data_IF_218179425013
#
_entry.id   IF_218179425013
#
_cell.length_a   1.000
_cell.length_b   1.000
_cell.length_c   1.000
_cell.angle_alpha   90.00
_cell.angle_beta   90.00
_cell.angle_gamma   90.00
#
_symmetry.space_group_name_H-M   'P 1'
#
loop_
_entity.id
_entity.type
_entity.pdbx_description
1 polymer ?
#
# COMPACT_ATOMS: atom_id res chain seq x y z
N UNK A 1 -20.44 -12.36 -15.01
CA UNK A 1 -20.09 -11.29 -14.34
C UNK A 1 -19.15 -10.55 -15.23
N UNK A 2 -19.58 -8.91 -15.71
CA UNK A 2 -18.92 -8.02 -16.43
C UNK A 2 -17.01 -7.32 -15.97
N UNK A 3 -16.11 -8.58 -16.59
CA UNK A 3 -14.93 -8.37 -16.47
C UNK A 3 -14.63 -6.58 -16.56
N UNK A 4 -15.41 -5.62 -16.99
CA UNK A 4 -15.19 -4.66 -17.50
C UNK A 4 -14.80 -3.42 -16.16
N UNK A 5 -15.07 -4.05 -14.67
CA UNK A 5 -15.49 -3.71 -13.83
C UNK A 5 -14.11 -3.50 -12.87
N UNK A 6 -13.33 -4.96 -13.62
CA UNK A 6 -11.62 -4.94 -12.64
C UNK A 6 -10.92 -3.97 -13.18
N UNK A 7 -10.15 -3.78 -12.48
CA UNK A 7 -9.27 -2.92 -12.85
C UNK A 7 -8.12 -3.45 -13.50
N UNK A 8 -7.65 -3.18 -14.66
CA UNK A 8 -6.78 -3.87 -15.66
C UNK A 8 -5.67 -3.84 -14.99
N UNK A 9 -5.15 -3.00 -14.05
CA UNK A 9 -3.58 -2.65 -13.78
C UNK A 9 -3.33 -3.78 -12.82
N UNK A 10 -4.23 -4.93 -12.01
CA UNK A 10 -4.09 -5.55 -10.98
C UNK A 10 -3.85 -7.34 -11.59
N UNK A 11 -2.44 -7.05 -11.55
CA UNK A 11 -1.55 -8.77 -11.70
C UNK A 11 -2.52 -9.46 -10.83
N UNK A 12 -2.51 -10.82 -10.80
CA UNK A 12 -3.14 -11.72 -9.76
C UNK A 12 -1.55 -11.80 -9.39
N UNK A 13 -1.64 -12.54 -7.93
CA UNK A 13 -0.61 -12.75 -7.60
C UNK A 13 -0.43 -14.48 -7.75
N UNK A 14 1.05 -15.11 -7.77
CA UNK A 14 1.32 -16.63 -8.16
C UNK A 14 2.75 -15.86 -7.51
N UNK A 15 3.47 -17.10 -6.85
CA UNK A 15 4.61 -17.22 -6.45
C UNK A 15 5.99 -16.71 -7.95
N UNK A 16 5.14 -17.19 -8.84
CA UNK A 16 5.94 -16.58 -10.14
C UNK A 16 6.06 -15.01 -10.48
N UNK A 17 4.72 -14.51 -9.83
CA UNK A 17 4.16 -12.89 -10.16
C UNK A 17 5.42 -12.16 -8.99
N UNK A 18 5.37 -13.12 -7.67
CA UNK A 18 6.68 -12.66 -6.64
C UNK A 18 8.04 -12.60 -7.02
N UNK A 19 8.29 -14.09 -7.95
CA UNK A 19 9.30 -14.06 -8.47
C UNK A 19 10.06 -12.86 -9.34
N UNK A 20 9.04 -12.60 -10.34
CA UNK A 20 9.41 -11.27 -11.60
C UNK A 20 9.62 -9.79 -10.96
N UNK A 21 8.83 -9.74 -9.71
CA UNK A 21 8.81 -8.46 -9.35
C UNK A 21 10.35 -8.21 -8.08
N UNK A 22 10.58 -9.51 -7.47
CA UNK A 22 12.47 -9.65 -7.15
C UNK A 22 13.64 -9.36 -8.15
N UNK A 23 12.62 -10.26 -9.08
CA UNK A 23 13.95 -9.51 -10.35
C UNK A 23 13.79 -8.65 -10.98
N UNK A 24 12.91 -7.56 -11.07
CA UNK A 24 13.11 -6.66 -11.57
C UNK A 24 13.39 -5.72 -10.79
N UNK A 25 13.78 -5.68 -9.16
CA UNK A 25 14.29 -5.02 -8.58
C UNK A 25 15.85 -5.41 -8.38
N UNK A 26 15.93 -6.55 -8.37
CA UNK A 26 17.51 -6.65 -8.50
C UNK A 26 18.17 -6.52 -9.86
N UNK A 27 17.15 -6.20 -10.71
CA UNK A 27 17.74 -6.06 -12.44
C UNK A 27 17.78 -4.13 -11.97
N UNK A 28 17.22 -3.78 -11.82
CA UNK A 28 16.94 -2.40 -11.31
C UNK A 28 18.57 -1.95 -10.40
N UNK A 29 18.46 -2.25 -9.65
CA UNK A 29 19.74 -2.32 -7.94
C UNK A 29 20.92 -2.35 -8.74
N UNK A 30 21.29 -3.73 -9.65
CA UNK A 30 22.58 -3.66 -10.27
C UNK A 30 22.71 -3.07 -11.67
N UNK A 31 21.67 -2.26 -12.14
CA UNK A 31 21.98 -1.31 -12.93
C UNK A 31 22.33 0.34 -12.38
N UNK A 32 22.31 0.39 -11.27
CA UNK A 32 23.05 1.23 -10.14
C UNK A 32 24.21 1.36 -9.45
N UNK A 33 25.54 1.63 -9.92
CA UNK A 33 26.45 1.70 -9.46
C UNK A 33 26.81 1.69 -7.96
N UNK A 34 26.32 1.43 -6.98
CA UNK A 34 26.00 1.87 -5.87
C UNK A 34 26.40 0.09 -4.79
N UNK A 35 27.77 0.22 -4.64
CA UNK A 35 27.54 -1.20 -3.67
C UNK A 35 27.13 -1.19 -2.72
N UNK A 36 25.81 -1.63 -2.24
CA UNK A 36 24.92 -2.19 -1.49
C UNK A 36 25.42 -3.27 -1.29
N UNK A 37 26.37 -3.19 -0.14
CA UNK A 37 27.04 -4.09 0.35
C UNK A 37 26.03 -4.86 1.89
N UNK A 38 25.74 -6.03 1.71
CA UNK A 38 25.40 -7.48 2.39
C UNK A 38 23.26 -7.54 2.21
N UNK A 39 23.06 -6.15 1.93
CA UNK A 39 21.45 -6.48 2.22
C UNK A 39 20.53 -7.38 0.95
N UNK A 40 21.61 -7.10 0.10
CA UNK A 40 20.97 -8.04 -1.21
C UNK A 40 20.88 -9.22 -1.26
N UNK A 41 21.27 -10.29 -0.54
CA UNK A 41 21.09 -11.48 -0.37
C UNK A 41 19.89 -11.63 0.05
N UNK A 42 19.39 -10.57 1.09
CA UNK A 42 17.95 -11.27 1.91
C UNK A 42 16.44 -10.77 0.86
N UNK A 43 16.85 -10.39 -0.59
CA UNK A 43 16.12 -10.39 -1.45
C UNK A 43 16.12 -11.50 -2.77
N UNK A 44 16.95 -11.90 -3.09
CA UNK A 44 17.28 -12.86 -3.76
C UNK A 44 16.57 -14.41 -3.78
N UNK A 45 16.00 -14.65 -2.58
CA UNK A 45 14.96 -15.75 -2.52
C UNK A 45 13.64 -15.14 -1.32
N UNK A 46 13.30 -13.82 -1.41
CA UNK A 46 12.06 -13.24 -0.78
C UNK A 46 11.00 -14.04 -0.84
N UNK A 47 10.99 -14.28 -2.36
CA UNK A 47 9.46 -15.22 -2.61
C UNK A 47 9.28 -16.88 -2.09
N UNK A 48 10.81 -17.03 -2.45
CA UNK A 48 10.42 -18.93 -1.74
C UNK A 48 11.16 -18.97 -0.18
N UNK A 49 11.60 -18.29 0.12
CA UNK A 49 11.99 -18.34 1.95
C UNK A 49 10.56 -17.85 2.55
N UNK A 50 9.48 -16.89 1.68
CA UNK A 50 8.94 -15.96 2.96
C UNK A 50 7.77 -16.58 2.10
N UNK A 51 7.58 -18.21 1.82
CA UNK A 51 6.33 -18.94 1.20
C UNK A 51 6.00 -20.12 2.53
N UNK A 52 4.87 -20.00 2.84
CA UNK A 52 4.53 -21.73 3.36
C UNK A 52 3.24 -21.96 2.73
N UNK A 53 3.16 -23.69 2.91
CA UNK A 53 1.91 -23.95 2.23
C UNK A 53 0.55 -24.41 3.48
N UNK A 54 -0.60 -24.14 3.78
CA UNK A 54 -1.88 -24.51 4.55
C UNK A 54 -2.67 -24.89 3.97
N UNK A 55 -2.76 -26.00 3.94
CA UNK A 55 -4.17 -26.53 3.41
C UNK A 55 -3.91 -26.39 2.07
N UNK A 56 -2.65 -26.82 1.45
CA UNK A 56 -2.52 -26.36 -0.02
C UNK A 56 -2.37 -25.26 -0.61
N UNK A 57 -2.55 -24.25 0.08
CA UNK A 57 -2.39 -23.00 -0.16
C UNK A 57 -1.14 -22.20 0.09
N UNK A 58 -1.08 -21.64 -0.62
CA UNK A 58 0.54 -21.04 -0.66
C UNK A 58 0.05 -19.40 0.18
N UNK A 59 0.59 -19.42 1.15
CA UNK A 59 0.94 -17.44 1.69
C UNK A 59 2.22 -17.17 2.61
N UNK A 60 2.20 -16.22 2.43
CA UNK A 60 3.36 -15.24 3.34
C UNK A 60 3.82 -16.09 4.65
N UNK A 61 4.54 -15.98 5.16
CA UNK A 61 5.17 -16.47 6.54
C UNK A 61 5.14 -15.02 7.14
N UNK A 62 6.09 -13.93 6.33
CA UNK A 62 5.96 -12.62 6.85
C UNK A 62 4.81 -11.54 5.88
N UNK A 63 3.96 -11.11 6.86
CA UNK A 63 3.64 -9.86 6.32
C UNK A 63 4.05 -8.81 6.54
N UNK A 64 5.11 -8.50 7.02
CA UNK A 64 4.96 -7.01 7.70
C UNK A 64 6.34 -7.09 8.33
N UNK A 65 7.34 -5.92 8.31
CA UNK A 65 8.71 -5.83 8.91
C UNK A 65 8.57 -4.18 9.19
N UNK A 66 9.32 -4.14 10.73
CA UNK A 66 9.64 -3.08 10.64
C UNK A 66 11.59 -3.41 11.13
N UNK A 67 11.86 -1.79 11.08
CA UNK A 67 12.73 -0.98 11.25
C UNK A 67 13.40 -0.08 12.31
N UNK A 68 14.18 -0.79 13.23
CA UNK A 68 14.53 0.69 14.08
C UNK A 68 15.95 1.28 13.20
N UNK A 69 15.07 2.52 13.19
CA UNK A 69 16.23 3.21 12.42
C UNK A 69 17.53 3.91 13.46
N UNK A 70 17.56 3.45 14.53
CA UNK A 70 19.05 3.92 15.74
C UNK A 70 19.66 2.87 15.36
N UNK A 71 19.23 1.56 15.45
CA UNK A 71 19.84 0.38 15.53
C UNK A 71 20.44 -0.40 14.21
N UNK A 72 19.77 -0.23 13.44
CA UNK A 72 19.09 -0.91 12.26
C UNK A 72 18.69 -2.54 11.95
N UNK A 73 18.05 -2.94 13.03
CA UNK A 73 17.45 -4.32 13.56
C UNK A 73 16.59 -4.22 12.33
N UNK A 74 15.91 -5.12 12.04
CA UNK A 74 14.66 -5.81 11.08
C UNK A 74 13.98 -7.12 12.09
N UNK A 75 12.58 -6.61 12.04
CA UNK A 75 12.45 -7.67 12.79
C UNK A 75 10.76 -7.70 11.93
N UNK A 76 9.86 -9.05 12.09
CA UNK A 76 8.57 -9.14 11.42
C UNK A 76 7.83 -8.29 12.92
N UNK A 77 6.62 -7.70 12.14
CA UNK A 77 5.74 -6.90 12.72
C UNK A 77 4.63 -6.56 11.96
N UNK A 78 3.26 -6.38 12.63
CA UNK A 78 1.98 -6.42 12.52
C UNK A 78 1.68 -4.40 12.67
N UNK A 79 0.95 -3.79 12.06
CA UNK A 79 1.01 -2.29 12.60
C UNK A 79 -0.41 -2.42 12.38
N UNK A 80 -1.35 -2.12 13.56
CA UNK A 80 -3.16 -1.49 13.68
C UNK A 80 -3.06 -0.51 13.31
N UNK A 81 -2.12 0.55 13.74
CA UNK A 81 -2.36 1.96 13.29
C UNK A 81 -1.62 2.05 11.60
N UNK A 82 -2.08 2.38 10.90
CA UNK A 82 -1.56 2.47 9.66
C UNK A 82 -1.58 4.41 9.38
N UNK A 83 -1.88 5.11 10.23
CA UNK A 83 -2.32 6.87 9.55
C UNK A 83 -0.61 7.21 9.62
N UNK A 84 -0.63 8.53 9.34
CA UNK A 84 -2.06 9.45 9.08
C UNK A 84 -2.52 9.19 7.89
N UNK A 85 -3.70 9.35 7.57
CA UNK A 85 -4.91 9.68 6.28
C UNK A 85 -4.31 8.66 5.78
N UNK A 86 -4.68 7.28 6.44
CA UNK A 86 -4.21 6.09 5.84
C UNK A 86 -5.61 6.34 4.11
N UNK A 87 -6.64 6.48 4.35
CA UNK A 87 -7.75 6.52 3.56
C UNK A 87 -7.43 7.20 2.25
N UNK A 88 -7.21 8.32 2.39
CA UNK A 88 -6.49 8.83 1.42
C UNK A 88 -5.69 8.79 0.87
N UNK A 89 -4.46 8.07 1.44
CA UNK A 89 -3.29 7.35 1.28
C UNK A 89 -3.77 5.79 0.21
N UNK A 90 -4.62 5.19 0.79
CA UNK A 90 -4.76 4.08 0.07
C UNK A 90 -5.93 4.38 -1.52
N UNK A 91 -6.33 5.34 -1.14
CA UNK A 91 -7.62 5.46 -2.31
C UNK A 91 -6.90 6.20 -3.61
N UNK A 92 -5.51 7.15 -3.18
CA UNK A 92 -4.72 7.59 -4.25
C UNK A 92 -4.25 6.29 -4.51
N UNK A 93 -3.71 5.09 -4.07
CA UNK A 93 -2.76 4.10 -4.56
C UNK A 93 -4.26 3.17 -5.48
N UNK A 94 -5.12 3.45 -4.90
CA UNK A 94 -6.16 1.97 -5.93
C UNK A 94 -6.51 3.05 -6.79
N UNK A 95 -6.40 4.18 -6.82
CA UNK A 95 -7.00 4.68 -8.27
C UNK A 95 -5.48 5.30 -9.11
N UNK A 96 -4.29 4.51 -8.96
CA UNK A 96 -3.41 4.57 -10.05
C UNK A 96 -2.54 5.31 -9.68
N UNK A 97 -2.63 6.08 -8.24
CA UNK A 97 -1.40 6.58 -7.79
C UNK A 97 0.42 6.23 -7.69
N UNK A 98 1.02 7.27 -8.59
CA UNK A 98 2.56 6.75 -8.36
C UNK A 98 3.22 6.45 -7.42
N UNK A 99 4.28 5.70 -6.74
CA UNK A 99 5.46 6.20 -5.97
C UNK A 99 5.66 7.46 -5.65
N UNK A 100 5.48 7.45 -4.55
CA UNK A 100 5.23 9.38 -4.02
C UNK A 100 6.86 8.71 -2.54
N UNK A 101 7.50 10.10 -2.27
CA UNK A 101 8.20 10.23 -1.00
C UNK A 101 7.03 11.36 0.20
N UNK A 102 6.72 10.37 0.99
CA UNK A 102 5.55 10.85 2.03
C UNK A 102 6.76 11.44 3.59
N UNK A 103 7.76 11.86 3.59
CA UNK A 103 8.52 11.98 5.09
C UNK A 103 9.49 13.16 5.04
N UNK A 104 9.32 13.89 5.24
CA UNK A 104 10.11 15.08 5.32
C UNK A 104 11.46 14.98 6.97
N UNK A 105 12.32 14.47 6.84
CA UNK A 105 13.18 13.57 7.94
C UNK A 105 13.91 14.69 8.83
N UNK A 106 13.89 16.44 7.83
CA UNK A 106 14.94 17.54 7.77
C UNK A 106 13.73 17.80 9.31
N UNK A 107 12.57 17.93 9.00
CA UNK A 107 11.55 18.61 9.70
C UNK A 107 10.43 17.55 10.31
N UNK A 108 10.60 16.14 10.62
CA UNK A 108 9.97 15.06 11.05
C UNK A 108 8.51 15.27 10.81
N UNK A 109 8.17 15.48 9.53
CA UNK A 109 6.48 15.60 8.98
C UNK A 109 6.44 14.67 8.04
N UNK A 110 5.32 14.09 7.98
CA UNK A 110 4.37 13.02 7.24
C UNK A 110 3.66 14.08 5.93
N UNK A 111 4.19 14.82 4.54
CA UNK A 111 3.52 15.32 3.74
C UNK A 111 2.95 14.47 2.97
N UNK A 112 1.77 14.59 2.75
CA UNK A 112 1.07 14.21 2.13
C UNK A 112 0.28 15.42 1.41
N UNK A 113 1.03 15.04 -0.51
CA UNK A 113 0.56 16.26 -1.52
C UNK A 113 -0.77 16.24 -2.23
N UNK A 114 -1.02 17.30 -2.95
CA UNK A 114 -2.55 16.91 -3.43
C UNK A 114 -2.65 15.70 -4.55
N UNK A 115 -3.60 15.16 -4.56
CA UNK A 115 -4.08 13.87 -5.35
C UNK A 115 -5.17 14.64 -6.36
N UNK A 116 -4.85 13.86 -7.66
CA UNK A 116 -5.66 13.74 -8.55
C UNK A 116 -6.32 12.80 -9.24
N UNK A 117 -7.66 12.02 -9.33
CA UNK A 117 -7.97 11.27 -8.94
C UNK A 117 -9.63 11.29 -10.47
N UNK A 118 -9.61 10.52 -11.07
CA UNK A 118 -10.76 10.90 -11.98
C UNK A 118 -12.27 10.38 -11.23
N UNK A 119 -13.36 11.20 -11.67
CA UNK A 119 -14.17 10.77 -11.01
C UNK A 119 -14.93 9.19 -11.89
N UNK A 120 -14.78 7.83 -10.74
CA UNK A 120 -15.38 6.70 -11.47
C UNK A 120 -16.51 5.98 -10.85
N UNK A 121 -17.46 6.60 -11.02
CA UNK A 121 -18.95 6.39 -10.67
C UNK A 121 -19.15 4.75 -10.79
N UNK A 122 -18.13 4.05 -11.55
CA UNK A 122 -18.81 2.59 -11.65
C UNK A 122 -18.09 1.83 -10.53
N UNK A 123 -17.22 2.92 -9.24
CA UNK A 123 -16.30 1.79 -8.27
C UNK A 123 -17.99 1.71 -7.50
N UNK A 124 -18.34 2.38 -7.09
CA UNK A 124 -19.94 1.95 -6.61
C UNK A 124 -20.11 0.79 -6.34
N UNK A 125 -20.03 0.20 -7.44
CA UNK A 125 -20.71 -1.17 -7.83
C UNK A 125 -19.97 -2.17 -6.97
N UNK A 126 -19.10 -2.18 -5.92
CA UNK A 126 -17.76 -2.85 -5.71
C UNK A 126 -18.76 -2.55 -4.29
N UNK A 127 -18.97 -1.69 -3.68
CA UNK A 127 -19.73 -1.66 -2.28
C UNK A 127 -20.81 -2.39 -2.28
N UNK A 128 -21.36 -2.70 -2.91
CA UNK A 128 -22.84 -3.62 -3.23
C UNK A 128 -22.56 -5.14 -2.94
N UNK A 129 -21.32 -5.67 -3.43
CA UNK A 129 -20.42 -7.03 -4.03
C UNK A 129 -20.18 -7.69 -2.44
N UNK A 130 -20.58 -9.09 -2.68
CA UNK A 130 -19.87 -9.89 -1.48
C UNK A 130 -18.48 -9.97 -1.72
N UNK A 131 -18.31 -10.23 -0.53
CA UNK A 131 -16.61 -10.25 0.70
C UNK A 131 -15.75 -11.41 -0.66
N UNK A 132 -16.13 -12.47 -1.27
CA UNK A 132 -15.89 -13.49 -1.90
C UNK A 132 -15.60 -12.40 -3.13
N UNK A 133 -16.41 -11.81 -3.37
CA UNK A 133 -16.37 -11.07 -5.33
C UNK A 133 -15.28 -10.47 -5.12
N UNK A 134 -15.17 -9.40 -4.26
CA UNK A 134 -14.14 -8.47 -3.90
C UNK A 134 -12.90 -8.99 -4.04
N UNK A 135 -12.58 -9.94 -2.83
CA UNK A 135 -11.64 -10.45 -2.84
C UNK A 135 -10.83 -11.65 -4.59
N UNK A 136 -11.74 -11.69 -5.16
CA UNK A 136 -11.81 -12.61 -6.50
C UNK A 136 -10.82 -11.16 -7.11
N UNK A 137 -11.69 -10.54 -7.33
CA UNK A 137 -11.52 -9.05 -8.51
C UNK A 137 -10.71 -8.44 -8.22
N UNK A 138 -10.59 -7.75 -6.66
CA UNK A 138 -9.54 -6.35 -6.00
C UNK A 138 -8.31 -6.86 -5.29
N UNK A 139 -8.33 -8.47 -5.25
CA UNK A 139 -7.32 -9.00 -4.54
C UNK A 139 -6.08 -9.68 -5.73
N UNK A 140 -4.66 -8.56 -5.24
CA UNK A 140 -3.83 -9.88 -6.08
C UNK A 140 -3.88 -11.49 -5.93
N UNK A 141 -3.77 -11.76 -4.36
CA UNK A 141 -3.51 -13.12 -3.64
C UNK A 141 -4.99 -13.17 -3.10
N UNK A 142 -6.46 -13.90 -3.59
CA UNK A 142 -7.56 -14.13 -3.02
C UNK A 142 -7.60 -15.02 -1.59
N UNK A 143 -6.54 -15.97 -1.81
CA UNK A 143 -6.45 -16.83 -0.37
C UNK A 143 -5.35 -16.11 0.58
N UNK A 144 -4.80 -15.75 0.11
CA UNK A 144 -3.31 -15.03 0.96
C UNK A 144 -3.93 -14.01 1.72
N UNK A 145 -4.68 -13.45 1.93
CA UNK A 145 -4.79 -11.60 2.10
C UNK A 145 -5.46 -12.51 3.58
N UNK A 146 -4.99 -11.10 3.95
CA UNK A 146 -5.88 -10.31 5.61
C UNK A 146 -6.93 -10.92 5.77
N UNK A 147 -7.62 -11.24 7.12
CA UNK A 147 -9.02 -11.27 7.26
C UNK A 147 -9.98 -9.91 7.17
N UNK A 148 -9.31 -8.38 7.29
CA UNK A 148 -9.76 -7.31 7.12
C UNK A 148 -9.03 -6.68 6.02
N UNK A 149 -8.68 -7.38 4.33
CA UNK A 149 -8.74 -6.74 3.31
C UNK A 149 -9.91 -5.98 2.35
N UNK A 150 -11.29 -6.78 2.76
CA UNK A 150 -12.09 -6.77 2.22
C UNK A 150 -12.56 -5.76 2.80
N UNK A 151 -13.02 -5.45 4.27
CA UNK A 151 -13.23 -4.17 5.15
C UNK A 151 -12.36 -2.66 4.42
N UNK A 152 -11.47 -3.10 4.24
CA UNK A 152 -9.91 -2.10 3.80
C UNK A 152 -10.52 -1.44 3.11
N UNK A 153 -10.60 -2.41 1.84
CA UNK A 153 -11.17 -2.06 0.12
C UNK A 153 -12.49 -1.26 0.55
N UNK A 154 -13.56 -1.94 1.02
CA UNK A 154 -14.67 -1.09 0.88
C UNK A 154 -14.85 0.08 1.72
N UNK A 155 -13.84 0.34 2.78
CA UNK A 155 -13.59 1.64 3.48
C UNK A 155 -12.96 2.53 1.96
N UNK A 156 -12.00 2.36 1.57
CA UNK A 156 -11.15 2.98 1.17
C UNK A 156 -12.22 3.57 -0.48
N UNK A 157 -12.84 2.69 -0.98
CA UNK A 157 -13.96 2.76 -2.06
C UNK A 157 -15.03 3.58 -1.61
N UNK A 158 -15.59 3.38 -0.30
CA UNK A 158 -16.54 4.52 0.34
C UNK A 158 -15.57 6.16 0.53
N UNK A 159 -14.44 6.08 0.74
CA UNK A 159 -13.42 7.35 0.76
C UNK A 159 -13.54 8.46 -0.33
N UNK A 160 -13.55 7.21 -1.68
CA UNK A 160 -12.79 8.12 -2.72
C UNK A 160 -14.70 8.39 -3.21
N UNK A 161 -15.53 7.51 -3.35
CA UNK A 161 -17.06 8.30 -3.51
C UNK A 161 -17.55 9.28 -2.91
N UNK A 162 -17.05 9.88 -1.41
CA UNK A 162 -17.27 11.03 -0.76
C UNK A 162 -16.32 12.11 -0.96
N UNK A 163 -15.01 11.45 -1.74
CA UNK A 163 -14.57 13.09 -1.99
C UNK A 163 -14.34 12.25 -3.64
N UNK A 164 -15.23 12.64 -4.42
CA UNK A 164 -14.73 11.97 -5.73
C UNK A 164 -13.90 12.92 -6.49
N UNK A 165 -13.86 14.92 -5.93
CA UNK A 165 -13.14 15.38 -6.53
C UNK A 165 -12.26 15.73 -4.76
N UNK A 166 -10.63 15.42 -5.24
CA UNK A 166 -9.90 15.66 -4.17
C UNK A 166 -9.49 17.36 -3.84
N UNK A 167 -9.99 18.35 -4.85
CA UNK A 167 -9.16 19.40 -4.40
C UNK A 167 -9.69 19.42 -3.28
N UNK A 168 -11.23 19.12 -2.72
CA UNK A 168 -12.04 19.28 -0.96
C UNK A 168 -10.76 19.32 -0.34
N UNK A 169 -9.90 18.04 -0.32
CA UNK A 169 -8.64 18.29 0.38
C UNK A 169 -7.67 18.82 0.67
N UNK A 170 -7.53 19.54 -0.02
CA UNK A 170 -6.44 20.16 -0.58
C UNK A 170 -6.33 21.88 -0.61
N UNK A 171 -6.99 22.22 0.06
CA UNK A 171 -7.49 23.57 0.01
C UNK A 171 -6.51 24.49 -0.21
N UNK A 172 -6.81 24.97 -1.40
CA UNK A 172 -5.35 26.06 -1.94
C UNK A 172 -4.21 25.29 -2.34
N UNK A 173 -4.57 24.06 -2.84
CA UNK A 173 -3.94 23.07 -3.19
C UNK A 173 -1.98 22.64 -2.54
N UNK A 174 -2.61 23.49 -1.07
CA UNK A 174 -1.57 22.76 0.01
C UNK A 174 -1.85 21.49 0.26
N UNK A 175 -0.71 20.69 0.58
CA UNK A 175 -0.13 19.39 1.26
C UNK A 175 -0.75 19.04 2.60
N UNK A 176 -1.39 18.33 2.77
CA UNK A 176 -1.66 17.49 4.31
C UNK A 176 -0.28 17.35 4.92
N UNK A 177 0.18 18.15 6.13
CA UNK A 177 1.21 17.93 6.86
C UNK A 177 1.00 17.53 8.24
N UNK A 178 1.59 16.62 8.88
CA UNK A 178 1.73 16.26 9.82
C UNK A 178 2.61 15.93 10.67
N UNK A 179 2.56 16.25 11.88
CA UNK A 179 4.56 15.83 13.27
C UNK A 179 3.55 14.83 14.24
N UNK A 180 4.76 14.41 14.48
CA UNK A 180 4.24 12.98 15.82
C UNK A 180 4.06 13.69 17.09
N UNK A 181 3.32 13.73 17.72
CA UNK A 181 2.80 14.15 19.09
C UNK A 181 3.67 13.56 20.18
N UNK A 182 3.74 14.19 21.07
CA UNK A 182 4.53 13.74 22.35
C UNK A 182 3.58 12.18 22.95
N UNK A 183 2.41 11.83 22.47
CA UNK A 183 1.85 10.26 22.57
C UNK A 183 2.02 9.72 21.99
N UNK A 184 3.02 9.66 20.85
CA UNK A 184 3.52 8.74 19.20
C UNK A 184 2.67 9.18 18.95
N UNK A 185 1.52 9.83 18.57
CA UNK A 185 0.28 9.59 17.16
C UNK A 185 0.49 10.69 16.49
N UNK A 186 0.04 11.11 15.90
CA UNK A 186 0.19 11.94 14.18
C UNK A 186 -0.71 12.50 14.28
N UNK A 187 -0.88 14.03 13.98
CA UNK A 187 -1.41 15.31 14.68
C UNK A 187 -1.45 16.11 13.20
N UNK A 188 -1.93 16.35 12.98
CA UNK A 188 -2.04 17.56 11.54
C UNK A 188 -1.96 19.07 12.32
N UNK A 189 -0.99 19.62 11.30
CA UNK A 189 -0.17 20.83 11.28
C UNK A 189 -1.34 21.72 10.71
N UNK A 190 -2.18 22.72 11.50
CA UNK A 190 -2.70 23.61 10.79
C UNK A 190 -1.87 24.68 10.18
N UNK A 191 -2.39 25.07 8.56
CA UNK A 191 -1.91 25.70 7.48
C UNK A 191 -2.08 26.90 7.89
N UNK A 192 -1.60 27.97 8.06
CA UNK A 192 -2.14 29.50 7.82
C UNK A 192 -3.15 29.83 6.69
#
# INVERSE_FOLDING_TARGET
MDERFAPDHWLKWTPSASCMFNKESLLQQHQQTVIFGVLLIFFYDFAELNDTIVDGIHRPVVYGIGVNVKTGEVFPSSFSHKGPAEQLRSTRTFTGGKMVDIYDSSRGLVKIGPCKWSSNLDVAFWLSQKDDTILKYLSTSPMAEPPHFVQHMKSTIQFFLEHSDCDSLFPGGQPQLYHRAETGSWERVDQP
#
